data_IF_377233926890
#
_entry.id   IF_377233926890
#
_cell.length_a   1.000
_cell.length_b   1.000
_cell.length_c   1.000
_cell.angle_alpha   90.00
_cell.angle_beta   90.00
_cell.angle_gamma   90.00
#
_symmetry.space_group_name_H-M   'P 1'
#
loop_
_entity.id
_entity.type
_entity.pdbx_description
1 polymer ?
#
# COMPACT_ATOMS: atom_id res chain seq x y z
N UNK A 1 7.23 -43.51 -45.34
CA UNK A 1 6.19 -43.55 -46.74
C UNK A 1 5.52 -42.16 -46.99
N UNK A 2 6.18 -41.41 -48.14
CA UNK A 2 6.00 -40.31 -48.24
C UNK A 2 4.66 -40.26 -49.31
N UNK A 3 3.22 -40.61 -48.96
CA UNK A 3 2.28 -40.04 -50.07
C UNK A 3 2.54 -38.72 -51.14
N UNK A 4 2.99 -39.37 -52.11
CA UNK A 4 2.84 -38.91 -53.94
C UNK A 4 1.55 -37.37 -53.35
N UNK A 5 2.03 -36.22 -53.73
CA UNK A 5 1.38 -34.84 -53.44
C UNK A 5 0.16 -35.01 -54.81
N UNK A 6 -0.68 -34.90 -54.45
CA UNK A 6 -1.56 -34.70 -55.80
C UNK A 6 -1.34 -34.08 -56.94
N UNK A 7 -0.58 -32.37 -56.44
CA UNK A 7 0.44 -32.29 -57.80
C UNK A 7 0.99 -32.59 -58.41
N UNK A 8 2.11 -33.40 -57.49
CA UNK A 8 2.67 -34.41 -58.75
C UNK A 8 2.30 -35.27 -59.34
N UNK A 9 1.77 -35.91 -58.79
CA UNK A 9 0.77 -37.20 -60.22
C UNK A 9 -0.10 -36.13 -61.20
N UNK A 10 -0.99 -35.25 -60.61
CA UNK A 10 -1.56 -34.70 -61.59
C UNK A 10 -0.36 -33.63 -62.75
N UNK A 11 0.87 -33.57 -62.60
CA UNK A 11 1.98 -32.92 -63.58
C UNK A 11 2.55 -34.00 -63.89
N UNK A 12 2.99 -35.31 -62.99
CA UNK A 12 3.36 -36.36 -63.97
C UNK A 12 2.26 -37.20 -64.93
N UNK A 13 0.71 -37.24 -65.00
CA UNK A 13 0.06 -37.24 -65.96
C UNK A 13 -0.90 -36.57 -66.87
N UNK A 14 0.35 -35.14 -67.23
CA UNK A 14 0.01 -34.24 -67.90
C UNK A 14 1.25 -34.15 -68.43
N UNK A 15 2.61 -34.35 -68.03
CA UNK A 15 3.50 -35.18 -69.04
C UNK A 15 3.78 -35.71 -69.90
N UNK A 16 2.34 -37.05 -69.13
CA UNK A 16 2.52 -38.34 -69.89
C UNK A 16 1.81 -37.91 -71.08
N UNK A 17 0.52 -36.90 -70.89
CA UNK A 17 -1.04 -36.61 -71.69
C UNK A 17 -0.32 -35.81 -72.95
N UNK A 18 0.71 -35.04 -72.67
CA UNK A 18 1.58 -34.18 -73.35
C UNK A 18 2.49 -34.95 -74.35
N UNK A 19 3.10 -36.04 -73.86
CA UNK A 19 3.97 -36.80 -74.36
C UNK A 19 3.54 -37.85 -75.37
N UNK A 20 1.80 -38.42 -75.43
CA UNK A 20 0.95 -39.05 -75.96
C UNK A 20 0.20 -38.27 -77.09
N UNK A 21 0.35 -37.14 -76.90
CA UNK A 21 -0.56 -36.12 -78.06
C UNK A 21 0.47 -36.17 -79.06
N UNK A 22 2.09 -35.86 -78.60
CA UNK A 22 3.01 -35.57 -79.18
C UNK A 22 3.53 -36.99 -79.86
N UNK A 23 3.22 -37.80 -79.45
CA UNK A 23 3.44 -38.73 -80.24
C UNK A 23 2.63 -39.17 -81.12
N UNK A 24 1.82 -39.35 -81.31
CA UNK A 24 0.11 -39.17 -82.13
C UNK A 24 0.48 -38.67 -82.93
N UNK A 25 0.87 -37.25 -82.59
CA UNK A 25 0.97 -35.70 -84.02
C UNK A 25 2.26 -36.32 -84.81
N UNK A 26 3.11 -37.17 -84.79
CA UNK A 26 4.33 -37.51 -84.89
C UNK A 26 3.60 -38.88 -85.71
N UNK A 27 3.11 -39.62 -85.31
CA UNK A 27 2.73 -41.01 -86.29
C UNK A 27 1.41 -40.56 -87.10
N UNK A 28 0.60 -39.71 -87.40
CA UNK A 28 -0.80 -39.46 -87.95
C UNK A 28 -0.39 -39.39 -89.29
N UNK A 29 1.03 -39.09 -89.98
CA UNK A 29 1.16 -38.92 -91.41
C UNK A 29 0.79 -37.83 -91.89
N UNK A 30 1.50 -37.07 -92.95
CA UNK A 30 1.06 -36.09 -93.21
C UNK A 30 -0.12 -36.37 -94.72
N UNK A 31 -0.70 -35.19 -94.58
CA UNK A 31 -1.60 -35.11 -95.69
C UNK A 31 -1.10 -34.85 -97.42
N UNK A 32 -1.32 -36.02 -97.99
CA UNK A 32 -0.92 -35.88 -99.20
C UNK A 32 -0.65 -34.59 -100.09
N UNK A 33 0.55 -34.08 -100.67
CA UNK A 33 0.98 -32.81 -100.84
C UNK A 33 1.63 -31.83 -100.08
N UNK A 34 2.36 -32.07 -98.58
CA UNK A 34 3.37 -31.35 -98.02
C UNK A 34 4.00 -31.75 -96.94
N UNK A 35 5.36 -31.75 -97.53
CA UNK A 35 6.39 -32.17 -97.36
C UNK A 35 6.76 -31.63 -95.49
N UNK A 36 5.95 -30.87 -95.11
CA UNK A 36 5.46 -30.42 -93.64
C UNK A 36 4.03 -30.89 -92.97
N UNK A 37 4.31 -31.41 -91.30
CA UNK A 37 3.32 -30.99 -90.87
C UNK A 37 2.45 -29.64 -90.62
N UNK A 38 3.17 -28.78 -90.07
CA UNK A 38 3.16 -27.79 -89.73
C UNK A 38 2.86 -26.30 -90.54
N UNK A 39 3.25 -26.55 -91.84
CA UNK A 39 2.65 -25.43 -92.40
C UNK A 39 1.03 -25.49 -93.46
N UNK A 40 0.36 -26.85 -93.43
CA UNK A 40 -0.42 -26.89 -94.32
C UNK A 40 -1.65 -27.04 -93.46
N UNK A 41 -1.61 -26.87 -92.28
CA UNK A 41 -2.88 -27.06 -92.03
C UNK A 41 -3.95 -25.65 -91.46
N UNK A 42 -5.00 -25.45 -92.21
CA UNK A 42 -5.31 -24.21 -92.06
C UNK A 42 -5.91 -24.34 -90.48
N UNK A 43 -5.82 -22.86 -90.39
CA UNK A 43 -5.48 -22.23 -88.75
C UNK A 43 -6.74 -22.55 -88.01
N UNK A 44 -8.05 -23.00 -88.36
CA UNK A 44 -9.36 -23.47 -87.70
C UNK A 44 -9.09 -25.09 -87.39
N UNK A 45 -8.05 -25.67 -87.99
CA UNK A 45 -7.71 -27.38 -87.34
C UNK A 45 -6.26 -27.30 -86.35
N UNK A 46 -5.40 -26.30 -86.78
CA UNK A 46 -4.87 -25.97 -85.73
C UNK A 46 -5.13 -25.56 -84.08
N UNK A 47 -6.74 -24.80 -84.26
CA UNK A 47 -7.09 -24.54 -82.68
C UNK A 47 -8.18 -25.55 -82.32
N UNK A 48 -8.59 -26.77 -83.33
CA UNK A 48 -9.49 -28.11 -83.00
C UNK A 48 -8.37 -28.87 -82.50
N UNK A 49 -7.18 -29.13 -83.04
CA UNK A 49 -6.14 -29.94 -82.50
C UNK A 49 -5.65 -29.34 -81.48
N UNK A 50 -5.38 -28.34 -80.51
CA UNK A 50 -4.96 -28.14 -79.47
C UNK A 50 -5.91 -27.37 -78.52
N UNK A 51 -6.85 -27.25 -78.87
CA UNK A 51 -8.44 -27.28 -77.85
C UNK A 51 -8.44 -28.31 -77.40
N UNK A 52 -8.51 -29.90 -78.28
CA UNK A 52 -8.64 -31.59 -77.85
C UNK A 52 -7.33 -31.73 -77.06
N UNK A 53 -6.34 -31.38 -77.39
CA UNK A 53 -5.32 -31.55 -75.95
C UNK A 53 -5.24 -30.65 -74.88
N UNK A 54 -5.75 -29.60 -75.06
CA UNK A 54 -5.95 -28.78 -73.90
C UNK A 54 -7.01 -28.53 -72.87
N UNK A 55 -8.11 -29.39 -73.44
CA UNK A 55 -8.94 -29.41 -72.74
C UNK A 55 -9.01 -29.95 -71.52
N UNK A 56 -8.69 -32.05 -71.61
CA UNK A 56 -8.97 -32.61 -70.48
C UNK A 56 -7.61 -32.08 -69.64
N UNK A 57 -6.15 -31.37 -70.07
CA UNK A 57 -5.32 -31.05 -69.34
C UNK A 57 -5.92 -29.90 -68.05
N UNK A 58 -6.32 -28.97 -68.78
CA UNK A 58 -7.35 -28.11 -67.60
C UNK A 58 -8.15 -28.65 -66.74
N UNK A 59 -8.81 -29.66 -67.38
CA UNK A 59 -9.85 -30.23 -66.59
C UNK A 59 -9.16 -30.77 -65.36
N UNK A 60 -8.18 -31.52 -65.69
CA UNK A 60 -7.28 -32.21 -64.54
C UNK A 60 -6.65 -31.15 -63.65
N UNK A 61 -6.39 -29.79 -64.25
CA UNK A 61 -5.84 -29.01 -62.94
C UNK A 61 -6.99 -28.17 -62.09
N UNK A 62 -8.28 -28.24 -62.81
CA UNK A 62 -9.49 -27.63 -62.08
C UNK A 62 -9.52 -28.80 -61.17
N UNK A 63 -10.02 -29.83 -61.32
CA UNK A 63 -10.11 -31.12 -60.53
C UNK A 63 -8.76 -30.88 -59.10
N UNK A 64 -8.09 -31.27 -59.62
CA UNK A 64 -6.88 -31.19 -58.72
C UNK A 64 -6.63 -29.86 -57.72
N UNK A 65 -7.46 -28.56 -58.32
CA UNK A 65 -7.56 -27.31 -57.40
C UNK A 65 -8.29 -27.65 -56.56
N UNK A 66 -9.60 -28.14 -56.78
CA UNK A 66 -11.14 -28.29 -55.91
C UNK A 66 -10.21 -29.39 -54.64
N UNK A 67 -9.86 -30.47 -55.23
CA UNK A 67 -9.15 -31.66 -54.07
C UNK A 67 -8.73 -30.83 -53.31
N UNK A 68 -7.42 -29.55 -53.43
CA UNK A 68 -6.38 -29.63 -52.33
C UNK A 68 -7.02 -28.01 -51.77
N UNK A 69 -7.77 -27.16 -52.47
CA UNK A 69 -8.86 -26.44 -51.32
C UNK A 69 -9.67 -26.79 -50.37
N UNK A 70 -10.48 -28.22 -51.03
CA UNK A 70 -11.48 -28.86 -50.08
C UNK A 70 -10.47 -29.55 -48.89
N UNK A 71 -9.62 -29.97 -48.83
CA UNK A 71 -8.66 -30.20 -47.99
C UNK A 71 -7.80 -28.95 -47.33
N UNK A 72 -7.88 -28.09 -47.57
CA UNK A 72 -7.11 -26.88 -46.68
C UNK A 72 -8.38 -26.44 -46.17
N UNK A 73 -9.53 -26.57 -46.45
CA UNK A 73 -10.59 -25.86 -45.78
C UNK A 73 -11.25 -26.80 -44.69
N UNK A 74 -10.89 -28.13 -44.56
CA UNK A 74 -11.19 -29.31 -43.80
C UNK A 74 -10.05 -28.51 -42.62
N UNK A 75 -8.56 -28.53 -43.03
CA UNK A 75 -7.52 -28.70 -41.98
C UNK A 75 -7.62 -27.07 -41.35
N UNK A 76 -8.52 -26.34 -41.72
CA UNK A 76 -8.32 -24.90 -41.28
C UNK A 76 -9.78 -25.13 -40.46
N UNK A 77 -10.51 -25.48 -40.74
CA UNK A 77 -12.14 -25.74 -39.67
C UNK A 77 -11.31 -26.94 -38.36
N UNK A 78 -10.60 -27.85 -38.52
CA UNK A 78 -10.08 -28.73 -37.60
C UNK A 78 -9.26 -27.44 -36.70
N UNK A 79 -8.27 -26.68 -37.03
CA UNK A 79 -7.56 -25.93 -36.54
C UNK A 79 -8.29 -24.73 -35.77
N UNK A 80 -9.48 -23.93 -36.22
CA UNK A 80 -10.67 -23.29 -35.34
C UNK A 80 -11.65 -23.69 -34.44
N UNK A 81 -11.63 -24.76 -34.50
CA UNK A 81 -12.47 -25.52 -33.41
C UNK A 81 -10.86 -26.07 -32.32
N UNK A 82 -9.91 -26.26 -32.18
CA UNK A 82 -9.20 -26.20 -31.55
C UNK A 82 -8.76 -24.62 -30.84
N UNK A 83 -8.82 -24.15 -31.69
CA UNK A 83 -8.77 -22.65 -31.19
C UNK A 83 -9.82 -21.84 -30.27
N UNK A 84 -11.10 -22.67 -30.92
CA UNK A 84 -12.37 -22.12 -29.93
C UNK A 84 -12.08 -23.16 -28.45
N UNK A 85 -12.16 -24.13 -28.30
CA UNK A 85 -11.41 -24.96 -27.18
C UNK A 85 -10.53 -24.66 -26.28
N UNK A 86 -9.21 -23.87 -26.76
CA UNK A 86 -8.04 -23.03 -25.99
C UNK A 86 -8.69 -21.72 -25.73
N UNK A 87 -9.49 -21.14 -26.22
CA UNK A 87 -10.22 -19.57 -26.05
C UNK A 87 -11.32 -20.10 -24.74
N UNK A 88 -11.70 -21.14 -25.24
CA UNK A 88 -12.66 -21.84 -23.51
C UNK A 88 -12.13 -21.79 -22.13
N UNK A 89 -11.16 -22.21 -22.77
CA UNK A 89 -10.20 -23.13 -21.35
C UNK A 89 -9.32 -21.99 -20.90
N UNK A 90 -8.71 -21.02 -21.69
CA UNK A 90 -8.47 -19.38 -21.52
C UNK A 90 -9.60 -18.48 -20.42
N UNK A 91 -10.60 -18.56 -20.96
CA UNK A 91 -11.79 -17.61 -20.18
C UNK A 91 -11.97 -18.26 -18.98
N UNK A 92 -11.98 -19.88 -18.90
CA UNK A 92 -12.44 -20.38 -17.28
C UNK A 92 -11.02 -19.69 -16.75
N UNK A 93 -10.30 -20.07 -16.82
CA UNK A 93 -8.91 -19.42 -15.89
C UNK A 93 -9.13 -18.16 -15.78
N UNK A 94 -9.17 -17.18 -16.57
CA UNK A 94 -9.50 -16.04 -16.15
C UNK A 94 -10.41 -15.71 -15.36
N UNK A 95 -11.49 -16.66 -15.36
CA UNK A 95 -12.58 -16.23 -14.32
C UNK A 95 -12.17 -16.67 -13.16
N UNK A 96 -11.23 -17.74 -13.36
CA UNK A 96 -11.13 -18.33 -11.73
C UNK A 96 -9.74 -17.22 -11.18
N UNK A 97 -9.14 -16.84 -11.69
CA UNK A 97 -7.70 -15.74 -11.49
C UNK A 97 -8.94 -14.69 -11.31
N UNK A 98 -9.56 -14.02 -11.90
CA UNK A 98 -10.87 -12.90 -10.92
C UNK A 98 -11.39 -12.96 -9.98
N UNK A 99 -12.01 -14.48 -9.56
CA UNK A 99 -12.88 -14.62 -8.76
C UNK A 99 -11.65 -14.85 -7.22
N UNK A 100 -10.70 -15.39 -7.53
CA UNK A 100 -8.94 -15.29 -6.55
C UNK A 100 -8.62 -14.11 -6.37
N UNK A 101 -8.36 -12.85 -7.02
CA UNK A 101 -7.94 -11.94 -7.10
C UNK A 101 -9.05 -11.14 -6.06
N UNK A 102 -10.47 -11.35 -6.70
CA UNK A 102 -11.30 -10.81 -5.46
C UNK A 102 -11.66 -11.05 -4.37
N UNK A 103 -11.29 -12.57 -3.94
CA UNK A 103 -11.02 -12.96 -2.35
C UNK A 103 -9.98 -12.61 -2.18
N UNK A 104 -8.45 -12.42 -2.44
CA UNK A 104 -7.33 -11.48 -2.09
C UNK A 104 -7.55 -10.13 -1.47
N UNK A 105 -8.07 -9.64 -3.09
CA UNK A 105 -8.76 -7.98 -2.09
C UNK A 105 -9.34 -7.87 -0.89
N UNK A 106 -10.65 -8.90 -0.89
CA UNK A 106 -10.93 -8.91 0.66
C UNK A 106 -10.44 -9.19 1.59
N UNK A 107 -9.28 -10.55 1.26
CA UNK A 107 -8.80 -10.53 2.74
C UNK A 107 -7.83 -9.71 3.33
N UNK A 108 -6.91 -9.01 2.07
CA UNK A 108 -6.27 -7.36 1.98
C UNK A 108 -7.09 -6.81 3.20
N UNK A 109 -8.08 -6.26 2.56
CA UNK A 109 -9.27 -5.17 3.13
C UNK A 109 -9.54 -5.68 4.49
N UNK A 110 -9.50 -7.23 4.89
CA UNK A 110 -9.97 -7.51 6.29
C UNK A 110 -8.11 -7.25 7.07
N UNK A 111 -6.91 -7.86 6.72
CA UNK A 111 -5.99 -7.64 7.28
C UNK A 111 -5.54 -5.76 7.14
N UNK A 112 -6.15 -5.39 5.97
CA UNK A 112 -6.14 -3.69 7.00
C UNK A 112 -6.71 -3.29 7.66
N UNK A 113 -7.77 -3.05 7.99
CA UNK A 113 -8.56 -3.29 9.10
C UNK A 113 -8.01 -3.59 10.32
N UNK A 114 -7.86 -4.60 10.02
CA UNK A 114 -6.79 -5.17 11.82
C UNK A 114 -6.03 -3.86 12.02
N UNK A 115 -5.05 -3.65 11.04
CA UNK A 115 -3.55 -3.38 10.95
C UNK A 115 -4.10 -1.81 11.36
N UNK A 116 -5.11 -1.08 11.62
CA UNK A 116 -5.35 -0.09 11.19
C UNK A 116 -5.92 0.29 13.00
N UNK A 117 -6.78 -0.85 13.25
CA UNK A 117 -7.15 -0.84 14.59
C UNK A 117 -6.37 -1.14 15.68
N UNK A 118 -5.01 -1.65 15.32
CA UNK A 118 -3.71 -2.56 15.99
C UNK A 118 -2.97 -0.81 16.27
N UNK A 119 -2.88 0.32 15.13
CA UNK A 119 -1.84 1.29 15.11
C UNK A 119 -2.86 2.10 16.01
N UNK A 120 -4.04 2.19 16.27
CA UNK A 120 -4.95 3.47 16.73
C UNK A 120 -4.84 2.83 18.46
N UNK A 121 -4.77 1.83 18.61
CA UNK A 121 -5.15 1.46 20.06
C UNK A 121 -3.52 1.42 20.12
N UNK A 122 -2.41 1.04 19.92
CA UNK A 122 -0.77 1.33 19.90
C UNK A 122 -0.26 2.67 20.15
N UNK A 123 -1.40 4.12 19.48
CA UNK A 123 -1.16 5.42 19.72
C UNK A 123 -1.73 5.84 21.18
N UNK A 124 -3.13 4.98 21.18
CA UNK A 124 -3.84 4.99 22.56
C UNK A 124 -3.04 4.66 23.86
N UNK A 125 -2.12 3.79 23.72
CA UNK A 125 -1.72 3.16 24.66
C UNK A 125 -0.26 4.03 24.93
N UNK A 126 0.51 4.18 23.79
CA UNK A 126 1.71 5.30 23.94
C UNK A 126 1.30 6.67 24.66
N UNK A 127 0.62 7.75 24.18
CA UNK A 127 -0.24 8.59 24.84
C UNK A 127 -0.76 8.60 26.07
N UNK A 128 -0.91 7.51 26.68
CA UNK A 128 -1.30 7.20 27.98
C UNK A 128 0.22 6.77 29.02
N UNK A 129 0.96 6.17 28.37
CA UNK A 129 2.49 6.16 28.73
C UNK A 129 2.91 6.88 28.97
N UNK A 130 2.86 8.19 28.19
CA UNK A 130 3.58 9.11 28.29
C UNK A 130 2.78 10.88 29.48
N UNK A 131 1.57 10.33 29.24
CA UNK A 131 1.08 11.01 30.38
C UNK A 131 1.34 10.84 31.45
N UNK A 132 1.55 8.90 32.02
CA UNK A 132 1.25 8.48 33.46
C UNK A 132 2.92 8.81 33.86
N UNK A 133 4.21 9.09 32.48
CA UNK A 133 5.48 9.03 32.75
C UNK A 133 5.73 10.73 33.16
N UNK A 134 5.11 11.42 32.23
CA UNK A 134 4.94 12.67 32.97
C UNK A 134 4.42 12.96 34.38
N UNK A 135 3.60 12.81 35.20
CA UNK A 135 3.27 12.46 36.20
C UNK A 135 3.75 11.75 37.68
N UNK A 136 4.36 10.80 37.03
CA UNK A 136 5.75 10.13 37.72
C UNK A 136 6.86 10.86 37.78
N UNK A 137 7.41 11.75 36.82
CA UNK A 137 8.37 12.41 36.64
C UNK A 137 8.56 13.59 37.79
N UNK A 138 7.15 14.31 37.28
CA UNK A 138 6.70 15.39 38.65
C UNK A 138 6.29 14.71 39.80
N UNK A 139 6.29 13.29 40.02
CA UNK A 139 6.04 13.42 41.60
C UNK A 139 7.59 12.76 42.56
N UNK A 140 8.09 12.36 41.17
CA UNK A 140 9.17 11.54 41.65
C UNK A 140 10.63 13.43 42.08
N UNK A 141 10.36 14.32 41.51
CA UNK A 141 10.98 15.59 41.43
C UNK A 141 10.48 16.28 42.57
N UNK A 142 9.27 16.06 43.16
CA UNK A 142 8.44 16.82 44.30
C UNK A 142 9.14 16.46 45.08
N UNK A 143 9.00 14.88 45.19
CA UNK A 143 9.60 13.92 46.76
C UNK A 143 11.05 14.15 46.33
N UNK A 144 11.74 14.08 45.75
CA UNK A 144 13.22 14.12 45.64
C UNK A 144 13.70 15.30 46.57
N UNK A 145 12.83 16.21 45.63
CA UNK A 145 13.59 17.83 46.32
C UNK A 145 12.97 18.84 47.54
N UNK A 146 11.67 18.15 47.48
CA UNK A 146 10.88 19.22 48.27
C UNK A 146 10.01 18.50 49.94
N UNK A 147 10.15 16.89 49.66
CA UNK A 147 9.67 16.03 50.82
C UNK A 147 10.52 16.08 51.70
N UNK A 148 10.20 16.59 52.72
CA UNK A 148 10.94 16.71 54.40
C UNK A 148 11.97 17.45 54.43
N UNK A 149 12.21 18.50 53.20
CA UNK A 149 13.18 19.96 52.96
C UNK A 149 12.03 20.73 52.88
N UNK A 150 13.47 22.16 53.55
CA UNK A 150 13.50 23.53 53.81
C UNK A 150 13.75 24.08 52.84
N UNK A 151 12.54 24.33 51.66
CA UNK A 151 12.87 24.74 49.91
C UNK A 151 12.25 26.26 50.25
N UNK A 152 10.90 26.05 50.93
CA UNK A 152 10.08 27.23 51.05
C UNK A 152 10.18 28.15 52.66
N UNK A 153 10.45 29.85 52.43
CA UNK A 153 10.29 30.44 53.61
C UNK A 153 9.12 31.50 53.48
N UNK A 154 8.82 31.92 54.61
CA UNK A 154 8.18 33.23 54.98
C UNK A 154 8.40 33.99 55.67
N UNK A 155 7.62 34.92 56.20
CA UNK A 155 7.87 36.09 56.87
C UNK A 155 7.31 35.91 58.02
N UNK A 156 7.96 35.55 59.20
CA UNK A 156 6.95 35.61 60.83
C UNK A 156 6.06 37.33 61.07
N UNK A 157 5.68 36.94 62.54
CA UNK A 157 4.88 38.35 62.94
C UNK A 157 6.28 38.90 63.35
N UNK A 158 7.13 38.59 63.51
CA UNK A 158 8.30 39.55 64.31
C UNK A 158 9.17 40.14 62.94
N UNK A 159 8.58 40.07 62.06
CA UNK A 159 9.48 40.51 60.40
C UNK A 159 10.43 39.51 60.07
N UNK A 160 11.42 38.67 60.90
CA UNK A 160 11.66 37.68 60.63
C UNK A 160 11.86 36.14 59.81
N UNK A 161 13.01 36.17 58.79
CA UNK A 161 12.76 35.28 57.75
C UNK A 161 12.49 33.16 58.67
N UNK A 162 11.37 32.74 58.55
CA UNK A 162 11.19 31.47 58.89
C UNK A 162 11.13 30.89 57.61
N UNK A 163 11.87 29.20 57.67
CA UNK A 163 11.98 28.10 56.72
C UNK A 163 10.44 27.54 57.07
N UNK A 164 10.16 26.85 55.69
CA UNK A 164 8.75 26.16 55.80
C UNK A 164 9.55 24.14 55.27
N UNK A 165 8.91 23.49 55.63
CA UNK A 165 9.19 22.51 55.51
C UNK A 165 7.50 21.68 55.38
N UNK A 166 7.52 21.21 53.80
CA UNK A 166 6.40 20.40 53.61
C UNK A 166 7.10 18.97 53.80
N UNK A 167 5.91 18.10 54.12
CA UNK A 167 6.19 16.61 54.55
C UNK A 167 4.87 16.17 54.23
N UNK A 168 5.28 14.77 53.08
CA UNK A 168 4.20 13.86 53.63
C UNK A 168 4.44 12.55 53.67
N UNK A 169 3.73 11.28 53.80
CA UNK A 169 3.95 10.69 54.13
C UNK A 169 3.36 9.41 52.88
N UNK A 170 2.53 9.76 52.40
CA UNK A 170 1.94 8.83 51.07
C UNK A 170 3.26 9.11 49.92
N UNK A 171 3.18 7.81 49.27
CA UNK A 171 3.95 7.09 48.76
C UNK A 171 3.25 7.05 46.96
N UNK A 172 1.83 7.61 47.06
CA UNK A 172 1.36 7.76 45.72
C UNK A 172 1.36 8.78 44.81
N UNK A 173 1.96 8.67 43.44
CA UNK A 173 1.96 9.64 43.12
C UNK A 173 1.38 10.86 42.97
N UNK A 174 -0.16 10.80 42.55
CA UNK A 174 -1.11 11.47 43.02
C UNK A 174 -1.44 12.27 44.04
N UNK A 175 -1.50 11.42 44.99
CA UNK A 175 -1.42 12.13 46.61
C UNK A 175 -0.19 12.47 46.60
N UNK A 176 1.08 12.72 46.14
CA UNK A 176 1.78 14.02 46.63
C UNK A 176 1.44 15.01 46.13
N UNK A 177 1.25 14.88 44.86
CA UNK A 177 0.97 16.00 43.97
C UNK A 177 0.09 16.41 45.11
N UNK A 178 -1.04 16.52 45.12
CA UNK A 178 -2.30 16.85 45.71
C UNK A 178 -2.19 17.45 46.99
N UNK A 179 -1.21 16.74 48.25
CA UNK A 179 -0.69 17.15 49.36
C UNK A 179 -0.13 18.22 49.25
N UNK A 180 0.95 18.32 48.30
CA UNK A 180 1.56 19.54 47.97
C UNK A 180 0.79 20.68 47.48
N UNK A 181 -0.19 20.62 46.56
CA UNK A 181 -0.76 21.32 46.31
C UNK A 181 -1.94 22.26 47.37
N UNK A 182 -2.47 21.32 48.67
CA UNK A 182 -2.74 21.14 49.38
C UNK A 182 -2.09 22.42 50.54
N UNK A 183 -0.82 21.85 50.74
CA UNK A 183 0.07 22.68 51.26
C UNK A 183 0.35 23.95 50.57
N UNK A 184 0.63 24.34 49.67
CA UNK A 184 0.86 25.27 48.89
C UNK A 184 -0.40 26.40 48.87
N UNK A 185 -1.40 25.77 48.48
CA UNK A 185 -3.17 26.85 49.05
C UNK A 185 -3.48 27.21 50.23
N UNK A 186 -2.74 26.28 51.42
CA UNK A 186 -2.81 26.42 52.65
C UNK A 186 -1.47 27.16 53.44
N UNK A 187 -0.48 27.93 52.76
CA UNK A 187 0.62 28.68 53.06
C UNK A 187 0.18 29.86 54.67
N UNK A 188 -0.77 30.54 54.21
CA UNK A 188 -1.42 30.78 55.29
C UNK A 188 -1.69 30.63 57.02
N UNK A 189 -1.59 29.23 57.45
CA UNK A 189 -1.97 28.82 57.93
C UNK A 189 -0.79 28.18 58.73
N UNK A 190 0.20 28.47 58.20
CA UNK A 190 1.48 28.35 59.27
C UNK A 190 1.84 29.24 60.04
N UNK A 191 1.41 30.33 60.48
CA UNK A 191 2.04 31.19 61.08
C UNK A 191 3.08 32.44 60.21
N UNK A 192 3.28 32.21 59.24
CA UNK A 192 4.28 32.80 58.01
C UNK A 192 3.37 33.86 57.48
N UNK A 193 3.56 34.79 57.12
CA UNK A 193 2.82 35.70 56.47
C UNK A 193 3.82 36.13 54.75
N UNK A 194 3.08 36.44 53.85
CA UNK A 194 3.78 36.88 52.73
C UNK A 194 4.52 38.23 52.76
N UNK A 195 5.45 38.30 52.04
CA UNK A 195 5.93 37.87 51.11
C UNK A 195 6.53 36.02 51.41
N UNK A 196 5.54 35.46 50.77
CA UNK A 196 6.67 33.85 50.36
C UNK A 196 7.73 33.99 49.50
N UNK A 197 8.89 33.07 49.14
CA UNK A 197 9.44 32.39 48.24
C UNK A 197 10.27 31.49 48.38
N UNK A 198 11.22 31.08 47.77
CA UNK A 198 11.89 29.54 47.34
C UNK A 198 13.59 30.32 47.49
N UNK A 199 14.47 28.90 47.74
CA UNK A 199 15.45 29.44 47.58
C UNK A 199 15.78 29.72 46.08
N UNK A 200 17.12 30.18 45.56
CA UNK A 200 17.93 30.83 44.41
C UNK A 200 17.67 29.22 43.51
N UNK A 201 17.99 28.04 44.61
CA UNK A 201 18.85 26.13 44.42
C UNK A 201 17.59 26.08 43.69
N UNK A 202 16.03 26.39 44.44
CA UNK A 202 15.38 25.38 44.16
C UNK A 202 14.34 25.99 44.10
N UNK A 203 14.57 27.24 42.72
CA UNK A 203 13.98 28.48 41.64
C UNK A 203 13.98 27.61 40.44
N UNK A 204 14.96 26.76 39.90
CA UNK A 204 15.57 25.76 38.59
C UNK A 204 14.58 24.69 38.85
N UNK A 205 14.59 24.30 40.00
CA UNK A 205 13.61 23.28 40.18
C UNK A 205 11.99 23.72 40.12
N UNK A 206 11.77 24.39 40.76
CA UNK A 206 10.34 25.12 40.83
C UNK A 206 9.90 25.59 39.13
N UNK A 207 10.64 25.41 38.33
CA UNK A 207 10.81 25.83 36.68
C UNK A 207 10.19 24.69 36.35
N UNK A 208 11.43 23.73 36.24
CA UNK A 208 11.29 22.21 36.00
C UNK A 208 9.83 21.50 36.49
N UNK A 209 9.69 21.68 37.78
CA UNK A 209 8.39 21.07 38.02
C UNK A 209 6.66 21.64 37.29
N UNK A 210 6.95 23.19 36.53
CA UNK A 210 6.01 23.79 36.07
C UNK A 210 6.52 23.17 34.41
N UNK A 211 7.60 22.56 33.94
CA UNK A 211 7.43 22.00 32.54
C UNK A 211 6.74 20.34 32.54
N UNK A 212 7.12 19.93 33.59
CA UNK A 212 6.57 18.47 33.76
C UNK A 212 4.88 18.87 33.74
N UNK A 213 4.48 19.34 34.57
CA UNK A 213 2.86 19.88 34.59
C UNK A 213 2.60 20.09 33.16
N UNK A 214 3.36 21.15 32.07
CA UNK A 214 2.89 21.16 31.10
C UNK A 214 2.62 19.84 30.11
N UNK A 215 3.81 19.35 30.43
CA UNK A 215 3.85 18.64 29.38
C UNK A 215 3.33 17.11 30.04
N UNK A 216 2.33 17.36 31.50
CA UNK A 216 1.22 16.76 31.74
C UNK A 216 0.23 16.92 31.09
N UNK A 217 -0.26 18.15 31.26
CA UNK A 217 -1.15 18.74 30.45
C UNK A 217 -1.14 18.69 28.38
N UNK A 218 -0.32 18.63 28.07
CA UNK A 218 -0.81 18.65 26.72
C UNK A 218 -1.06 17.06 26.44
N UNK A 219 -0.15 16.01 27.45
CA UNK A 219 -0.25 14.65 26.95
C UNK A 219 -2.00 14.50 27.22
N UNK A 220 -2.11 14.85 28.55
CA UNK A 220 -4.02 14.41 28.70
C UNK A 220 -4.50 15.45 27.47
N UNK A 221 -4.56 16.35 27.18
CA UNK A 221 -5.15 17.09 26.45
C UNK A 221 -5.62 16.25 24.73
N UNK A 222 -4.60 15.54 24.67
CA UNK A 222 -4.24 14.19 23.24
C UNK A 222 -4.43 13.06 23.58
N UNK A 223 -4.77 12.01 24.96
CA UNK A 223 -5.46 10.94 25.26
C UNK A 223 -6.72 11.23 25.37
N UNK A 224 -7.73 11.74 26.72
CA UNK A 224 -8.74 11.27 26.84
C UNK A 224 -9.23 12.27 27.67
N UNK A 225 -10.68 12.87 27.63
CA UNK A 225 -11.35 13.27 28.92
C UNK A 225 -11.08 12.73 30.24
N UNK A 226 -10.74 11.78 30.24
CA UNK A 226 -10.64 11.47 31.73
C UNK A 226 -9.61 11.78 32.39
N UNK A 227 -8.06 11.89 31.59
CA UNK A 227 -6.90 12.42 32.31
C UNK A 227 -7.20 13.96 32.45
N UNK A 228 -7.81 14.70 31.45
CA UNK A 228 -8.31 15.76 31.95
C UNK A 228 -8.88 16.35 32.78
N UNK A 229 -9.82 15.44 33.56
CA UNK A 229 -10.71 14.82 34.60
C UNK A 229 -9.82 14.52 36.04
N UNK A 230 -8.91 14.07 35.79
CA UNK A 230 -7.51 13.62 36.87
C UNK A 230 -6.70 14.63 37.09
N UNK A 231 -6.35 15.52 36.16
CA UNK A 231 -5.85 17.03 36.38
C UNK A 231 -6.50 17.72 36.77
N UNK A 232 -7.69 17.74 36.72
CA UNK A 232 -8.88 18.58 37.47
C UNK A 232 -8.78 18.54 38.65
N UNK A 233 -8.93 16.84 39.25
CA UNK A 233 -9.18 16.40 40.64
C UNK A 233 -7.74 16.35 41.38
N UNK A 234 -6.58 16.52 40.56
CA UNK A 234 -5.39 16.86 41.44
C UNK A 234 -5.17 18.51 41.33
N UNK A 235 -5.95 19.01 41.21
CA UNK A 235 -5.87 20.64 41.27
C UNK A 235 -4.46 21.22 40.61
N UNK A 236 -4.24 20.85 39.65
CA UNK A 236 -3.17 20.99 38.52
C UNK A 236 -3.14 22.70 38.32
N UNK A 237 -4.18 23.26 38.02
CA UNK A 237 -4.08 24.47 37.79
C UNK A 237 -3.89 25.35 39.04
N UNK A 238 -4.22 25.31 40.12
CA UNK A 238 -3.74 25.72 41.51
C UNK A 238 -2.70 25.18 41.65
N UNK A 239 -2.05 24.58 41.52
CA UNK A 239 -0.71 24.43 41.60
C UNK A 239 0.15 25.13 40.92
N UNK A 240 0.18 25.18 39.60
CA UNK A 240 0.69 25.88 38.63
C UNK A 240 0.73 27.74 39.14
N UNK A 241 -0.68 28.28 39.68
CA UNK A 241 -0.80 29.37 40.16
C UNK A 241 -0.03 29.63 41.33
N UNK A 242 0.17 28.47 42.34
CA UNK A 242 1.16 28.87 43.34
C UNK A 242 2.39 29.13 43.00
N UNK A 243 2.78 28.15 42.59
CA UNK A 243 4.10 27.83 41.69
C UNK A 243 4.80 28.92 41.36
N UNK A 244 4.32 29.76 40.34
CA UNK A 244 4.02 30.72 39.25
C UNK A 244 4.44 32.29 40.48
N UNK A 245 3.46 32.15 41.04
CA UNK A 245 3.35 33.50 42.23
C UNK A 245 4.83 33.30 43.23
N UNK A 246 4.99 31.95 43.45
CA UNK A 246 6.17 31.88 44.11
C UNK A 246 7.71 32.21 43.34
N UNK A 247 7.68 31.98 42.55
CA UNK A 247 8.98 32.11 41.39
C UNK A 247 8.64 33.50 41.05
N UNK A 248 7.53 34.59 41.10
CA UNK A 248 7.54 35.73 40.70
C UNK A 248 7.63 36.59 41.83
N UNK A 249 7.44 35.95 43.00
CA UNK A 249 7.82 36.79 44.56
C UNK A 249 9.30 36.65 45.16
N UNK A 250 9.87 35.72 44.92
CA UNK A 250 10.85 35.02 44.81
C UNK A 250 12.15 36.36 43.89
N UNK A 251 11.83 36.05 42.89
CA UNK A 251 12.49 37.05 41.74
C UNK A 251 12.29 39.01 41.72
N UNK A 252 11.14 39.08 42.46
CA UNK A 252 11.26 40.41 42.77
C UNK A 252 12.24 40.72 44.13
N UNK A 253 12.40 39.79 45.19
CA UNK A 253 12.94 39.90 46.21
C UNK A 253 14.79 39.69 46.02
N UNK A 254 14.81 39.06 44.94
CA UNK A 254 16.24 39.04 44.35
C UNK A 254 16.50 40.14 43.96
N UNK A 255 15.76 40.90 43.30
CA UNK A 255 15.71 42.57 42.54
C UNK A 255 15.94 43.56 43.58
N UNK A 256 15.36 43.29 44.71
CA UNK A 256 15.04 44.79 45.77
C UNK A 256 16.64 44.37 46.71
N UNK A 257 17.68 43.44 46.58
CA UNK A 257 18.61 43.16 47.52
C UNK A 257 19.90 44.56 46.96
N UNK A 258 20.42 44.95 47.30
CA UNK A 258 21.45 46.07 46.73
C UNK A 258 22.75 45.58 46.84
#
# INVERSE_FOLDING_TARGET
MRRPNVTQIVALTSVAWLGLALALALVSGYPEGCDQVLPCLALNEWGDTLAGVFAPLAFFWLVAAVFIQSKELQAQRLELQATRDEMRHQRKLMAAQADEARNQAAFIGAQTEILVRQDAAAQGAARNADFEGALADLANLVDLRWNGKNWLWGTAENGERGPLNWRTTNNGREEIIRDLTQFLSRKTVTGLKSPFGISSQELQVARAVLTYIDTASQAAADCSPRHVALLSLLEIPTLVNEIEQLIEQTESMMRDVP
#
